data_IF_058643333724
#
_entry.id   IF_058643333724
#
_cell.length_a   1.000
_cell.length_b   1.000
_cell.length_c   1.000
_cell.angle_alpha   90.00
_cell.angle_beta   90.00
_cell.angle_gamma   90.00
#
_symmetry.space_group_name_H-M   'P 1'
#
loop_
_entity.id
_entity.type
_entity.pdbx_description
1 polymer ?
#
# COMPACT_ATOMS: atom_id res chain seq x y z
N UNK A 1 4.62 -4.08 4.86
CA UNK A 1 3.95 -3.32 4.02
C UNK A 1 2.31 -3.50 4.52
N UNK A 2 1.31 -4.84 4.67
CA UNK A 2 0.42 -4.89 5.20
C UNK A 2 -0.17 -4.20 6.53
N UNK A 3 0.50 -4.14 7.48
CA UNK A 3 0.02 -3.16 8.76
C UNK A 3 -0.05 -1.84 8.27
N UNK A 4 1.13 -1.20 6.88
CA UNK A 4 0.65 0.50 6.90
C UNK A 4 -0.88 0.20 6.13
N UNK A 5 -1.27 -0.73 5.18
CA UNK A 5 -2.11 -0.89 4.71
C UNK A 5 -3.22 -0.88 5.10
N UNK A 6 -3.39 -1.79 6.25
CA UNK A 6 -4.18 -1.77 7.09
C UNK A 6 -4.93 -0.37 7.96
N UNK A 7 -3.57 0.00 8.50
CA UNK A 7 -3.71 1.49 8.85
C UNK A 7 -4.49 2.40 8.42
N UNK A 8 -4.11 2.49 6.97
CA UNK A 8 -4.55 3.32 6.25
C UNK A 8 -6.55 3.14 5.91
N UNK A 9 -6.92 2.33 6.53
CA UNK A 9 -8.07 1.33 5.75
C UNK A 9 -7.81 0.85 4.82
N UNK A 10 -7.69 0.39 3.86
CA UNK A 10 -7.14 0.15 2.63
C UNK A 10 -7.28 -1.43 2.39
N UNK A 11 -8.46 -1.85 1.33
CA UNK A 11 -8.36 -3.18 0.74
C UNK A 11 -7.15 -3.05 -0.03
N UNK A 12 -6.53 -4.63 -0.34
CA UNK A 12 -5.59 -5.13 -1.58
C UNK A 12 -5.67 -4.49 -2.45
N UNK A 13 -6.99 -4.70 -3.03
CA UNK A 13 -7.30 -4.37 -4.25
C UNK A 13 -6.96 -2.88 -4.56
N UNK A 14 -7.85 -2.20 -3.51
CA UNK A 14 -7.22 -0.58 -3.84
C UNK A 14 -6.18 -0.03 -3.56
N UNK A 15 -5.22 -0.75 -2.59
CA UNK A 15 -3.86 -0.29 -2.56
C UNK A 15 -2.95 -0.96 -4.14
N UNK A 16 -3.30 -1.91 -5.02
CA UNK A 16 -3.33 -2.27 -6.26
C UNK A 16 -3.08 -1.28 -7.15
N UNK A 17 -4.42 -0.27 -6.75
CA UNK A 17 -5.16 0.46 -8.01
C UNK A 17 -4.34 1.70 -7.76
N UNK A 18 -3.94 1.94 -6.36
CA UNK A 18 -3.36 3.03 -6.27
C UNK A 18 -1.89 2.94 -6.79
N UNK A 19 -1.24 1.67 -6.93
CA UNK A 19 -0.06 1.24 -7.15
C UNK A 19 -0.16 0.89 -8.66
N UNK A 20 -0.75 1.12 -9.42
CA UNK A 20 -1.01 0.46 -10.77
C UNK A 20 -0.32 -1.03 -10.81
N UNK A 21 -0.68 -1.83 -9.89
CA UNK A 21 -0.08 -3.35 -10.30
C UNK A 21 -1.47 -4.38 -10.00
N UNK A 22 -1.41 -5.52 -9.94
CA UNK A 22 -3.01 -6.66 -10.12
C UNK A 22 -2.67 -6.81 -8.67
N UNK A 23 -4.14 -6.59 -8.06
CA UNK A 23 -4.67 -7.07 -6.50
C UNK A 23 -3.55 -8.24 -6.24
N UNK A 24 -3.06 -9.49 -7.40
CA UNK A 24 -2.55 -10.61 -6.35
C UNK A 24 -0.86 -10.43 -6.35
N UNK A 25 -0.22 -9.08 -7.01
CA UNK A 25 1.26 -8.92 -6.92
C UNK A 25 0.99 -7.91 -5.29
N UNK A 26 0.08 -7.82 -4.57
CA UNK A 26 0.17 -6.62 -3.08
C UNK A 26 -0.17 -8.03 -2.49
N UNK A 27 -0.83 -9.20 -2.76
CA UNK A 27 -0.60 -10.48 -2.32
C UNK A 27 0.07 -11.26 -1.91
N UNK A 28 0.91 -11.67 -2.91
CA UNK A 28 2.44 -11.73 -2.99
C UNK A 28 3.60 -11.68 -2.13
N UNK A 29 3.21 -9.69 -2.09
CA UNK A 29 4.38 -8.93 -0.91
C UNK A 29 4.21 -9.02 0.13
N UNK A 30 2.53 -8.72 0.65
CA UNK A 30 2.08 -9.40 1.80
C UNK A 30 2.72 -10.41 2.85
N UNK A 31 2.77 -11.45 1.53
CA UNK A 31 2.76 -13.17 2.30
C UNK A 31 4.15 -13.17 2.02
N UNK A 32 5.29 -12.38 1.69
CA UNK A 32 6.63 -12.56 1.70
C UNK A 32 6.93 -13.54 0.21
N UNK A 33 6.47 -13.55 -0.06
CA UNK A 33 6.38 -14.80 -2.17
C UNK A 33 7.38 -13.57 -3.04
N UNK A 34 6.95 -12.79 -2.90
CA UNK A 34 7.85 -11.56 -3.44
C UNK A 34 8.13 -10.65 -2.68
N UNK A 35 10.10 -10.09 -3.28
CA UNK A 35 10.41 -9.19 -2.57
C UNK A 35 9.41 -7.76 -3.12
N UNK A 36 9.14 -6.61 -2.45
CA UNK A 36 8.71 -5.62 -2.42
C UNK A 36 9.58 -4.84 -2.72
N UNK A 37 9.61 -3.88 -3.99
CA UNK A 37 10.11 -3.16 -4.47
C UNK A 37 10.27 -1.88 -3.99
N UNK A 38 11.68 -0.95 -3.74
CA UNK A 38 11.73 0.01 -2.93
C UNK A 38 10.76 1.71 -3.28
N UNK A 39 10.88 1.45 -4.76
CA UNK A 39 9.69 2.61 -4.81
C UNK A 39 8.23 2.17 -4.63
N UNK A 40 8.04 0.88 -4.28
CA UNK A 40 6.60 0.76 -3.22
C UNK A 40 6.88 0.98 -1.45
N UNK A 41 8.20 1.09 -1.18
CA UNK A 41 8.18 1.14 -0.02
C UNK A 41 8.39 2.85 -0.23
N UNK A 42 8.53 3.63 -0.46
CA UNK A 42 8.55 5.18 -1.00
C UNK A 42 7.45 5.88 -1.19
N UNK A 43 6.75 5.19 -1.92
CA UNK A 43 5.43 4.99 -2.67
C UNK A 43 4.52 4.83 -1.12
N UNK A 44 4.45 4.31 -0.53
CA UNK A 44 3.65 4.08 0.41
C UNK A 44 3.70 4.97 1.86
N UNK A 45 5.14 5.55 2.01
CA UNK A 45 5.27 6.86 2.46
C UNK A 45 4.85 8.06 2.40
N UNK A 46 4.45 8.10 0.82
CA UNK A 46 3.68 9.21 0.50
C UNK A 46 2.45 9.22 -0.02
N UNK A 47 1.80 8.02 0.36
CA UNK A 47 0.47 7.67 0.28
C UNK A 47 0.00 8.01 1.62
N UNK A 48 0.87 7.51 3.03
CA UNK A 48 0.76 7.68 3.98
C UNK A 48 0.46 9.17 5.02
N UNK A 49 1.46 10.09 4.10
CA UNK A 49 1.73 11.91 4.36
C UNK A 49 0.17 11.87 4.16
N UNK A 50 -0.17 11.73 2.51
CA UNK A 50 -1.62 11.91 2.18
C UNK A 50 -2.88 11.79 2.45
N UNK A 51 -2.73 10.89 3.01
CA UNK A 51 -3.94 10.07 4.00
C UNK A 51 -4.41 11.33 5.24
N UNK A 52 -3.00 10.79 6.20
CA UNK A 52 -3.00 11.99 6.73
C UNK A 52 -3.24 13.29 7.23
N UNK A 53 -2.99 13.72 6.03
CA UNK A 53 -3.78 15.28 5.85
C UNK A 53 -5.02 15.52 5.60
N UNK A 54 -5.83 14.11 4.83
CA UNK A 54 -7.07 14.18 4.21
C UNK A 54 -7.96 13.80 5.59
N UNK A 55 -7.50 13.03 7.25
CA UNK A 55 -8.11 13.09 8.01
C UNK A 55 -7.95 14.15 9.09
N UNK A 56 -8.07 15.07 8.79
CA UNK A 56 -8.11 16.18 9.50
C UNK A 56 -9.51 17.09 9.13
N UNK A 57 -10.36 16.50 9.60
CA UNK A 57 -11.43 16.77 9.67
C UNK A 57 -12.19 17.04 11.33
#
# INVERSE_FOLDING_TARGET
>A
MRDKRIALGLTQAQLADILDVKPNTVARWERGLLAVPRTVELAMETIERIYKKSGKK
#
